data_IF_501815226075
#
_entry.id   IF_501815226075
#
_cell.length_a   1.000
_cell.length_b   1.000
_cell.length_c   1.000
_cell.angle_alpha   90.00
_cell.angle_beta   90.00
_cell.angle_gamma   90.00
#
_symmetry.space_group_name_H-M   'P 1'
#
loop_
_entity.id
_entity.type
_entity.pdbx_description
1 polymer ?
#
# COMPACT_ATOMS: atom_id res chain seq x y z
N UNK A 1 -35.17 -16.60 -26.67
CA UNK A 1 -34.07 -16.41 -28.06
C UNK A 1 -32.66 -16.55 -27.27
N UNK A 2 -31.84 -17.87 -27.34
CA UNK A 2 -30.77 -18.00 -26.69
C UNK A 2 -29.80 -17.68 -27.76
N UNK A 3 -29.01 -16.65 -27.51
CA UNK A 3 -27.83 -16.35 -28.30
C UNK A 3 -26.38 -17.21 -28.16
N UNK A 4 -26.11 -18.24 -28.85
CA UNK A 4 -24.84 -18.92 -28.77
C UNK A 4 -23.62 -18.79 -28.40
N UNK A 5 -22.83 -18.99 -26.98
CA UNK A 5 -21.31 -19.08 -27.25
C UNK A 5 -20.82 -19.47 -28.70
N UNK A 6 -19.29 -19.34 -29.27
CA UNK A 6 -18.52 -20.00 -29.24
C UNK A 6 -17.37 -19.45 -29.18
N UNK A 7 -16.85 -20.54 -28.48
CA UNK A 7 -14.94 -20.92 -28.78
C UNK A 7 -14.20 -21.10 -29.78
N UNK A 8 -13.08 -20.44 -29.65
CA UNK A 8 -11.72 -20.68 -30.26
C UNK A 8 -10.76 -20.51 -29.51
N UNK A 9 -10.21 -21.34 -29.08
CA UNK A 9 -8.72 -22.29 -29.91
C UNK A 9 -7.45 -21.78 -30.34
N UNK A 10 -6.17 -21.93 -29.84
CA UNK A 10 -4.95 -21.40 -29.84
C UNK A 10 -4.07 -20.52 -28.98
N UNK A 11 -3.18 -20.56 -28.21
CA UNK A 11 -2.00 -21.61 -28.44
C UNK A 11 -0.58 -20.83 -28.27
N UNK A 12 -0.01 -21.14 -27.61
CA UNK A 12 1.52 -20.70 -27.64
C UNK A 12 1.80 -19.24 -26.17
N UNK A 13 2.12 -19.46 -25.30
CA UNK A 13 3.27 -19.49 -24.55
C UNK A 13 4.46 -18.49 -25.62
N UNK A 14 4.58 -17.50 -24.83
CA UNK A 14 5.89 -16.75 -24.27
C UNK A 14 6.07 -15.99 -23.24
N UNK A 15 6.79 -16.75 -22.46
CA UNK A 15 7.47 -16.17 -21.65
C UNK A 15 9.23 -15.74 -22.31
N UNK A 16 9.42 -14.13 -21.85
CA UNK A 16 10.28 -13.75 -22.67
C UNK A 16 11.20 -12.77 -21.35
N UNK A 17 12.04 -14.01 -21.17
CA UNK A 17 13.44 -13.45 -20.21
C UNK A 17 14.76 -12.93 -21.58
N UNK A 18 14.78 -11.97 -21.62
CA UNK A 18 16.25 -10.97 -22.58
C UNK A 18 17.84 -11.59 -21.56
N UNK A 19 17.65 -12.94 -21.60
CA UNK A 19 19.59 -13.20 -21.62
C UNK A 19 20.29 -12.10 -22.47
N UNK A 20 20.98 -11.62 -22.55
CA UNK A 20 21.76 -10.41 -23.10
C UNK A 20 23.39 -11.86 -23.20
N UNK A 21 23.72 -12.49 -23.59
CA UNK A 21 25.01 -13.19 -24.13
C UNK A 21 25.59 -12.48 -25.27
N UNK A 22 26.70 -12.21 -25.53
CA UNK A 22 27.43 -11.50 -26.54
C UNK A 22 28.47 -12.25 -26.27
N UNK A 23 29.00 -13.61 -26.97
CA UNK A 23 30.11 -14.00 -27.37
C UNK A 23 30.80 -13.40 -28.67
N UNK A 24 31.84 -13.27 -28.80
CA UNK A 24 32.74 -12.41 -30.29
C UNK A 24 34.03 -13.42 -29.91
N UNK A 25 34.00 -14.38 -31.31
CA UNK A 25 35.25 -15.01 -30.64
C UNK A 25 36.19 -15.32 -32.59
N UNK A 26 37.20 -14.61 -32.79
CA UNK A 26 38.19 -15.28 -34.02
C UNK A 26 37.86 -14.02 -34.86
N UNK A 27 39.25 -13.76 -35.50
CA UNK A 27 40.57 -14.13 -36.04
C UNK A 27 41.88 -13.23 -36.45
N UNK A 28 42.91 -13.70 -36.24
CA UNK A 28 44.02 -13.10 -36.75
C UNK A 28 44.36 -12.30 -37.58
N UNK A 29 45.77 -11.12 -37.77
CA UNK A 29 46.61 -11.64 -37.00
C UNK A 29 47.56 -10.67 -37.76
N UNK A 30 49.15 -9.71 -37.33
CA UNK A 30 50.10 -9.47 -38.20
C UNK A 30 51.24 -9.48 -37.25
N UNK A 31 52.17 -8.62 -36.80
CA UNK A 31 53.09 -8.54 -36.31
C UNK A 31 53.93 -7.44 -36.75
N UNK A 32 54.84 -6.41 -36.22
CA UNK A 32 55.78 -6.12 -36.51
C UNK A 32 56.56 -6.20 -35.00
N UNK A 33 57.83 -6.05 -35.22
CA UNK A 33 58.73 -6.02 -34.33
C UNK A 33 59.37 -4.76 -33.81
N UNK A 34 59.18 -4.20 -32.77
CA UNK A 34 60.23 -2.92 -32.17
C UNK A 34 60.22 -2.84 -30.79
N UNK A 35 61.82 -3.13 -30.66
CA UNK A 35 62.84 -3.04 -29.41
C UNK A 35 62.30 -1.62 -29.02
N UNK A 36 62.38 -1.27 -27.62
CA UNK A 36 62.78 -0.09 -27.40
C UNK A 36 61.81 0.49 -25.88
N UNK A 37 62.92 0.16 -24.66
CA UNK A 37 62.42 -0.22 -23.24
C UNK A 37 62.09 1.38 -22.66
N UNK A 38 61.83 1.60 -21.38
CA UNK A 38 61.47 2.70 -20.81
C UNK A 38 59.91 2.28 -19.87
N UNK A 39 60.41 1.98 -18.12
CA UNK A 39 59.52 2.23 -17.12
C UNK A 39 58.23 2.76 -17.46
N UNK A 40 57.72 1.91 -16.50
CA UNK A 40 56.12 2.92 -15.86
C UNK A 40 54.75 2.16 -16.28
N UNK A 41 54.83 0.53 -16.14
CA UNK A 41 52.98 0.10 -15.73
C UNK A 41 52.50 -0.32 -14.55
N UNK A 42 52.38 1.57 -14.25
CA UNK A 42 50.81 1.42 -13.49
C UNK A 42 49.60 0.66 -13.86
N UNK A 43 49.24 0.05 -12.72
CA UNK A 43 47.43 -0.41 -13.10
C UNK A 43 46.66 0.58 -13.84
N UNK A 44 45.94 -0.32 -15.05
CA UNK A 44 45.27 0.93 -15.94
C UNK A 44 44.32 1.93 -14.80
N UNK A 45 44.52 3.28 -14.80
CA UNK A 45 43.23 3.75 -14.15
C UNK A 45 42.06 3.55 -14.03
N UNK A 46 41.03 2.88 -12.88
CA UNK A 46 40.18 3.06 -12.45
C UNK A 46 39.21 3.67 -13.98
N UNK A 47 37.76 2.92 -13.75
CA UNK A 47 36.80 3.68 -15.01
C UNK A 47 36.45 5.08 -13.95
N UNK A 48 36.45 6.18 -15.03
CA UNK A 48 36.49 7.30 -13.93
C UNK A 48 35.22 7.50 -13.07
N UNK A 49 35.04 7.67 -12.07
CA UNK A 49 34.21 8.42 -11.08
C UNK A 49 32.66 8.49 -12.50
N UNK A 50 31.55 8.17 -12.45
CA UNK A 50 30.50 8.96 -13.07
C UNK A 50 30.23 10.54 -12.54
N UNK A 51 30.28 11.13 -14.17
CA UNK A 51 30.18 12.59 -13.01
C UNK A 51 28.94 13.35 -12.58
N UNK A 52 29.20 13.96 -11.48
CA UNK A 52 28.57 14.59 -10.73
C UNK A 52 27.36 15.49 -11.55
N UNK A 53 26.42 15.15 -12.35
CA UNK A 53 25.34 15.64 -12.82
C UNK A 53 24.41 15.65 -11.96
N UNK A 54 24.26 16.61 -10.60
CA UNK A 54 23.30 16.96 -9.84
C UNK A 54 22.72 18.52 -10.96
N UNK A 55 21.85 18.38 -11.27
CA UNK A 55 21.01 19.01 -12.01
C UNK A 55 20.27 19.49 -11.04
N UNK A 56 19.90 21.23 -11.05
CA UNK A 56 19.01 21.34 -9.88
C UNK A 56 17.58 20.68 -10.16
N UNK A 57 17.04 20.10 -8.46
CA UNK A 57 15.39 19.51 -8.57
C UNK A 57 14.70 20.39 -9.43
N UNK A 58 13.76 19.87 -10.12
CA UNK A 58 13.01 20.78 -11.16
C UNK A 58 11.66 19.89 -10.73
N UNK A 59 11.24 18.65 -10.54
CA UNK A 59 10.12 17.46 -9.88
C UNK A 59 10.44 16.44 -9.06
N UNK A 60 9.64 16.10 -8.36
CA UNK A 60 9.90 15.85 -7.27
C UNK A 60 7.98 14.57 -7.36
N UNK A 61 8.30 13.20 -7.61
CA UNK A 61 6.75 12.49 -7.84
C UNK A 61 6.97 11.33 -6.72
N UNK A 62 5.67 11.26 -6.15
CA UNK A 62 5.64 10.27 -4.40
C UNK A 62 5.05 9.01 -4.89
N UNK A 63 5.49 7.95 -4.31
CA UNK A 63 4.76 6.42 -4.63
C UNK A 63 4.53 6.35 -2.99
N UNK A 64 3.31 6.15 -2.90
CA UNK A 64 1.80 6.10 -3.37
C UNK A 64 1.46 7.48 -3.17
N UNK A 65 0.66 7.92 -4.60
CA UNK A 65 0.18 9.49 -5.13
C UNK A 65 -0.78 9.61 -3.85
N UNK A 66 -1.12 8.59 -3.37
CA UNK A 66 -1.90 9.23 -2.02
C UNK A 66 -1.89 8.49 -0.93
N UNK A 67 -1.90 8.42 0.19
CA UNK A 67 -1.59 7.75 1.51
C UNK A 67 -2.52 7.75 2.06
N UNK A 68 -3.01 6.00 2.44
CA UNK A 68 -3.68 6.04 3.23
C UNK A 68 -3.08 5.19 4.40
N UNK A 69 -3.31 5.27 5.52
CA UNK A 69 -2.50 4.66 6.53
C UNK A 69 -3.71 3.84 8.06
N UNK A 70 -3.47 3.13 8.76
CA UNK A 70 -4.42 2.72 9.79
C UNK A 70 -3.88 3.34 11.25
N UNK A 71 -4.32 4.07 11.85
CA UNK A 71 -3.74 4.35 12.96
C UNK A 71 -2.58 3.36 13.77
N UNK A 72 -1.76 3.43 14.49
CA UNK A 72 -0.90 2.45 15.04
C UNK A 72 0.01 2.04 13.57
N UNK A 73 -0.59 2.29 12.37
CA UNK A 73 0.35 1.37 10.92
C UNK A 73 1.33 2.18 10.88
N UNK A 74 2.26 1.83 9.85
CA UNK A 74 2.95 2.64 9.17
C UNK A 74 2.86 2.16 7.73
N UNK A 75 3.55 3.40 6.75
CA UNK A 75 3.38 2.98 5.63
C UNK A 75 4.44 4.15 4.84
N UNK A 76 5.46 3.18 3.57
CA UNK A 76 6.64 4.38 3.28
C UNK A 76 5.81 4.67 2.11
N UNK A 77 6.19 6.02 2.28
CA UNK A 77 6.57 6.56 0.58
C UNK A 77 7.62 6.78 0.24
N UNK A 78 7.72 6.82 -1.00
CA UNK A 78 8.89 6.58 -1.96
C UNK A 78 8.56 7.98 -2.42
N UNK A 79 10.00 9.03 -2.59
CA UNK A 79 10.21 10.09 -3.46
C UNK A 79 10.84 10.20 -3.95
N UNK A 80 10.69 10.17 -5.62
CA UNK A 80 11.86 10.15 -6.66
C UNK A 80 11.83 11.84 -7.36
N UNK A 81 12.89 12.05 -6.89
CA UNK A 81 13.43 13.59 -7.09
C UNK A 81 14.39 13.33 -8.66
N UNK A 82 13.56 14.65 -9.59
CA UNK A 82 13.84 14.57 -11.18
C UNK A 82 14.34 15.78 -11.29
N UNK A 83 15.47 15.91 -12.44
CA UNK A 83 15.86 17.49 -12.99
C UNK A 83 15.10 17.68 -14.07
N UNK A 84 15.16 19.03 -14.79
CA UNK A 84 14.44 19.50 -15.86
C UNK A 84 14.35 18.77 -17.28
N UNK A 85 15.01 17.58 -17.10
CA UNK A 85 15.28 16.71 -18.40
C UNK A 85 14.26 15.52 -18.58
N UNK A 86 13.82 15.56 -16.88
CA UNK A 86 13.16 14.31 -16.46
C UNK A 86 14.29 13.40 -15.78
N UNK A 87 15.38 13.53 -15.74
CA UNK A 87 16.30 12.64 -15.72
C UNK A 87 16.44 12.50 -13.63
N UNK A 88 16.37 10.53 -13.35
CA UNK A 88 16.77 10.82 -11.59
C UNK A 88 18.09 11.67 -11.29
N UNK A 89 18.19 12.20 -10.14
CA UNK A 89 18.81 12.73 -9.29
C UNK A 89 19.05 11.79 -7.60
N UNK A 90 19.64 10.38 -7.84
CA UNK A 90 20.35 9.78 -7.05
C UNK A 90 20.90 9.73 -5.50
N UNK A 91 21.33 11.19 -5.67
CA UNK A 91 21.78 11.78 -4.47
C UNK A 91 21.24 12.90 -3.95
N UNK A 92 19.83 13.27 -4.57
CA UNK A 92 18.84 14.25 -3.97
C UNK A 92 18.53 14.24 -2.41
N UNK A 93 18.65 15.08 -1.63
CA UNK A 93 18.42 15.33 -0.40
C UNK A 93 16.59 15.42 -0.13
N UNK A 94 16.21 14.58 0.54
CA UNK A 94 14.65 14.57 0.28
C UNK A 94 14.37 15.08 2.21
N UNK A 95 13.45 16.63 2.12
CA UNK A 95 12.99 16.79 3.62
C UNK A 95 11.54 16.49 3.54
N UNK A 96 11.10 15.79 4.66
CA UNK A 96 9.42 15.25 4.68
C UNK A 96 9.09 16.17 6.01
N UNK A 97 7.93 16.51 5.69
CA UNK A 97 6.95 17.14 6.68
C UNK A 97 5.09 16.80 6.63
N UNK A 98 4.50 16.37 7.85
CA UNK A 98 3.36 16.43 7.66
C UNK A 98 2.95 17.91 8.29
N UNK A 99 1.67 17.64 7.91
CA UNK A 99 0.58 18.91 7.39
C UNK A 99 0.37 19.34 9.55
N UNK A 100 -0.33 17.96 9.64
CA UNK A 100 -0.74 17.47 10.83
C UNK A 100 0.36 16.54 11.66
N UNK A 101 1.03 16.57 12.37
CA UNK A 101 2.02 15.75 13.30
C UNK A 101 1.16 14.82 14.79
N UNK A 102 -0.12 15.56 14.80
CA UNK A 102 -0.73 14.64 15.75
C UNK A 102 -1.74 13.81 15.22
N UNK A 103 -2.12 13.68 13.84
CA UNK A 103 -2.59 13.14 13.24
C UNK A 103 -1.78 11.96 12.32
N UNK A 104 -0.42 12.31 11.83
CA UNK A 104 0.27 11.68 11.44
C UNK A 104 2.22 11.83 10.94
N UNK A 105 2.77 11.38 11.77
CA UNK A 105 4.50 11.79 11.90
C UNK A 105 4.92 11.04 10.49
N UNK A 106 6.11 11.81 9.68
CA UNK A 106 6.65 10.84 8.82
C UNK A 106 8.64 11.37 9.17
N UNK A 107 9.19 10.50 9.21
CA UNK A 107 10.38 9.98 9.29
C UNK A 107 11.34 10.64 8.52
N UNK A 108 12.71 10.74 7.94
CA UNK A 108 13.84 11.33 7.31
C UNK A 108 14.08 10.44 6.17
N UNK A 109 13.25 8.91 6.46
CA UNK A 109 13.26 8.45 5.40
C UNK A 109 11.85 8.10 4.76
N UNK A 110 11.07 8.55 4.84
CA UNK A 110 9.63 8.46 4.19
C UNK A 110 9.09 7.93 4.74
N UNK A 111 8.90 7.01 6.17
CA UNK A 111 8.29 5.96 6.51
C UNK A 111 7.41 6.85 7.54
N UNK A 112 6.01 6.60 7.45
CA UNK A 112 4.83 7.33 7.87
C UNK A 112 4.24 6.41 8.84
N UNK A 113 3.92 6.84 10.06
CA UNK A 113 3.27 6.46 10.86
C UNK A 113 1.85 7.33 11.55
N UNK A 114 1.37 6.45 10.97
CA UNK A 114 -0.80 6.60 11.50
C UNK A 114 -0.69 6.96 13.09
N UNK A 115 -1.13 7.74 13.73
CA UNK A 115 -1.48 7.96 15.36
C UNK A 115 -2.75 8.28 15.39
N UNK A 116 -3.97 8.94 14.61
CA UNK A 116 -4.52 9.13 15.14
C UNK A 116 -5.60 9.62 13.96
N UNK A 117 -7.01 8.73 14.02
CA UNK A 117 -7.82 9.39 12.58
C UNK A 117 -8.09 10.54 12.30
N UNK A 118 -8.23 11.31 11.33
CA UNK A 118 -7.86 12.50 10.78
C UNK A 118 -7.61 12.42 9.12
N UNK A 119 -7.32 13.81 8.43
CA UNK A 119 -7.03 13.86 6.91
C UNK A 119 -5.75 14.58 7.32
N UNK A 120 -4.25 14.67 6.48
CA UNK A 120 -3.06 15.44 6.62
C UNK A 120 -2.89 15.17 5.35
N UNK A 121 -1.78 16.19 5.09
CA UNK A 121 -0.76 16.23 3.70
C UNK A 121 0.46 15.97 4.02
N UNK A 122 1.32 15.44 3.16
CA UNK A 122 2.37 15.09 3.13
C UNK A 122 3.39 15.11 2.09
N UNK A 123 4.24 16.47 2.97
CA UNK A 123 5.20 17.18 1.80
C UNK A 123 6.62 16.51 1.65
N UNK A 124 6.89 16.28 0.30
CA UNK A 124 8.28 16.21 -0.05
C UNK A 124 8.94 17.28 -0.12
N UNK A 125 10.03 17.91 -0.12
CA UNK A 125 11.02 19.34 -0.28
C UNK A 125 12.12 18.68 -0.69
N UNK A 126 12.61 19.22 -2.06
CA UNK A 126 14.24 18.78 -2.69
C UNK A 126 14.16 19.99 -3.44
N UNK A 127 14.82 21.29 -2.55
CA UNK A 127 14.78 22.63 -3.29
C UNK A 127 15.95 22.69 -4.36
N UNK A 128 14.76 23.50 -5.41
CA UNK A 128 13.44 24.44 -5.34
C UNK A 128 12.33 23.54 -5.45
N UNK A 129 12.59 22.30 -5.75
CA UNK A 129 11.18 21.50 -5.92
C UNK A 129 10.78 21.01 -4.73
N UNK A 130 9.12 20.78 -4.91
CA UNK A 130 8.66 19.81 -3.69
C UNK A 130 6.86 19.47 -4.29
N UNK A 131 7.00 18.30 -3.43
CA UNK A 131 5.59 17.53 -3.83
C UNK A 131 4.45 17.36 -2.47
N UNK A 132 3.58 17.07 -3.00
CA UNK A 132 2.56 16.93 -1.40
C UNK A 132 1.60 16.19 -1.96
N UNK A 133 1.46 14.95 -0.93
CA UNK A 133 0.56 13.74 -1.16
C UNK A 133 -0.61 14.22 -0.24
N UNK A 134 -2.25 14.07 -0.52
CA UNK A 134 -3.01 13.51 0.43
C UNK A 134 -2.84 12.14 1.45
N UNK A 135 -2.81 12.99 2.88
CA UNK A 135 -2.59 11.45 3.66
C UNK A 135 -4.26 11.05 4.68
N UNK A 136 -4.77 10.55 4.67
CA UNK A 136 -5.58 9.76 5.46
C UNK A 136 -5.04 9.03 6.37
N UNK A 137 -5.27 9.03 7.41
CA UNK A 137 -5.03 8.24 8.60
C UNK A 137 -6.49 7.63 9.07
N UNK A 138 -6.90 6.43 9.16
CA UNK A 138 -7.90 5.70 9.48
C UNK A 138 -7.61 4.68 10.74
N UNK A 139 -9.38 4.68 11.49
CA UNK A 139 -9.01 4.58 12.72
C UNK A 139 -9.39 2.57 12.44
N UNK A 140 -8.74 1.80 13.80
CA UNK A 140 -8.49 0.53 13.63
C UNK A 140 -9.79 0.19 13.81
N UNK A 141 -10.59 0.72 14.20
CA UNK A 141 -12.20 1.02 14.23
C UNK A 141 -12.70 0.23 12.75
N UNK A 142 -12.75 1.55 11.69
CA UNK A 142 -12.84 1.77 11.05
C UNK A 142 -12.40 0.85 9.56
N UNK A 143 -11.17 0.78 10.10
CA UNK A 143 -10.42 -0.38 9.39
C UNK A 143 -11.11 -2.16 9.26
N UNK A 144 -11.08 -2.29 10.30
CA UNK A 144 -12.18 -3.65 11.22
C UNK A 144 -13.59 -4.20 10.29
N UNK A 145 -14.19 -2.38 10.58
CA UNK A 145 -15.58 -2.60 9.68
C UNK A 145 -15.41 -2.49 8.60
N UNK A 146 -14.42 -1.96 7.43
CA UNK A 146 -14.48 -2.12 6.22
C UNK A 146 -13.77 -3.61 5.94
N UNK A 147 -12.92 -4.30 6.13
CA UNK A 147 -13.12 -5.75 6.47
C UNK A 147 -14.21 -6.42 6.65
N UNK A 148 -14.81 -6.30 7.66
CA UNK A 148 -16.10 -7.28 7.56
C UNK A 148 -16.77 -6.93 6.53
N UNK A 149 -17.12 -5.29 5.93
CA UNK A 149 -17.93 -5.28 4.46
C UNK A 149 -17.56 -6.10 3.62
N UNK A 150 -15.91 -6.22 3.37
CA UNK A 150 -15.57 -6.69 2.19
C UNK A 150 -15.57 -8.17 2.62
N UNK A 151 -15.31 -8.55 3.27
CA UNK A 151 -15.15 -9.66 3.78
C UNK A 151 -16.44 -10.91 3.67
N UNK A 152 -17.89 -10.32 4.35
CA UNK A 152 -18.89 -10.49 4.38
C UNK A 152 -19.77 -10.58 2.96
N UNK A 153 -19.25 -9.71 1.73
CA UNK A 153 -20.15 -9.29 0.88
C UNK A 153 -21.13 -8.07 0.92
N UNK A 154 -20.57 -6.83 1.48
CA UNK A 154 -21.62 -5.82 2.01
C UNK A 154 -22.38 -4.82 1.00
N UNK A 155 -22.01 -5.26 -0.07
CA UNK A 155 -22.24 -4.56 -1.07
C UNK A 155 -23.42 -5.23 -1.19
N UNK A 156 -23.82 -6.21 -0.65
CA UNK A 156 -25.54 -7.28 -1.30
C UNK A 156 -26.30 -8.16 0.39
N UNK A 157 -25.68 -7.06 1.34
CA UNK A 157 -26.62 -6.91 2.37
C UNK A 157 -27.74 -6.16 2.13
N UNK A 158 -28.70 -6.66 3.32
CA UNK A 158 -29.95 -5.87 2.86
C UNK A 158 -30.31 -4.36 3.20
N UNK A 159 -29.38 -3.71 4.37
CA UNK A 159 -29.18 -2.53 4.59
C UNK A 159 -26.92 -2.51 4.85
N UNK A 160 -26.71 -1.52 3.90
CA UNK A 160 -25.63 -1.39 4.29
C UNK A 160 -25.32 0.35 4.52
N UNK A 161 -26.27 1.12 4.90
CA UNK A 161 -26.46 1.97 4.65
C UNK A 161 -25.24 2.99 5.73
N UNK A 162 -24.21 4.11 4.56
CA UNK A 162 -22.83 4.59 5.74
C UNK A 162 -21.89 3.83 5.00
N UNK A 163 -22.05 2.49 4.76
CA UNK A 163 -20.93 1.13 4.59
C UNK A 163 -20.05 1.41 3.60
N UNK A 164 -18.58 1.45 3.30
CA UNK A 164 -18.34 2.25 2.35
C UNK A 164 -17.66 3.48 2.17
N UNK A 165 -18.13 4.29 2.75
CA UNK A 165 -18.28 5.84 3.08
C UNK A 165 -17.30 6.15 3.68
N UNK A 166 -17.07 7.65 3.45
CA UNK A 166 -15.94 8.27 4.61
C UNK A 166 -17.05 8.90 5.96
N UNK A 167 -18.06 8.66 6.22
CA UNK A 167 -18.85 9.19 6.98
C UNK A 167 -18.48 8.40 8.42
N UNK A 168 -18.85 9.37 9.65
CA UNK A 168 -17.95 8.63 11.08
C UNK A 168 -19.05 6.69 10.73
N UNK A 169 -17.76 6.35 11.59
CA UNK A 169 -18.41 4.82 11.81
C UNK A 169 -19.53 4.55 12.57
N UNK A 170 -19.85 5.82 13.75
CA UNK A 170 -21.28 5.35 14.40
C UNK A 170 -22.45 5.95 13.86
N UNK A 171 -21.88 6.24 12.60
CA UNK A 171 -23.46 6.65 11.35
C UNK A 171 -23.95 5.26 10.22
N UNK A 172 -22.39 4.73 10.31
CA UNK A 172 -22.88 3.34 9.40
C UNK A 172 -24.38 2.09 10.58
N UNK A 173 -24.91 1.76 9.61
CA UNK A 173 -26.34 0.88 9.66
C UNK A 173 -25.98 -0.12 10.85
N UNK A 174 -26.46 -0.10 11.92
CA UNK A 174 -25.92 -1.27 12.69
C UNK A 174 -24.96 -1.10 13.64
N UNK A 175 -24.04 -0.15 13.53
CA UNK A 175 -23.05 0.00 14.60
C UNK A 175 -23.53 1.46 15.20
N UNK A 176 -22.80 1.41 16.48
CA UNK A 176 -22.40 1.89 17.47
C UNK A 176 -21.17 2.46 18.26
N UNK A 177 -21.14 4.11 17.99
CA UNK A 177 -19.79 4.47 18.73
C UNK A 177 -20.07 5.48 19.65
N UNK A 178 -19.26 5.38 20.74
CA UNK A 178 -19.21 6.48 21.87
C UNK A 178 -18.69 7.61 20.87
N UNK A 179 -18.63 8.50 22.20
CA UNK A 179 -17.88 9.75 22.15
C UNK A 179 -16.42 10.20 21.29
N UNK A 180 -16.02 8.89 21.91
CA UNK A 180 -14.01 8.82 21.30
C UNK A 180 -14.58 8.42 19.52
N UNK A 181 -15.52 8.02 18.92
CA UNK A 181 -15.72 7.49 17.68
C UNK A 181 -15.30 5.77 17.91
N UNK A 182 -15.29 5.25 19.21
CA UNK A 182 -14.51 3.61 19.45
C UNK A 182 -16.63 2.90 19.26
N UNK A 183 -16.12 1.49 18.34
CA UNK A 183 -17.45 0.66 18.33
C UNK A 183 -17.51 -0.06 19.71
N UNK A 184 -19.01 0.58 20.27
CA UNK A 184 -19.44 -0.42 20.99
C UNK A 184 -20.55 -1.04 21.17
N UNK A 185 -20.86 -1.21 19.85
CA UNK A 185 -21.94 -2.47 19.42
C UNK A 185 -22.34 -2.64 17.90
N UNK A 186 -22.29 -3.95 17.19
CA UNK A 186 -22.49 -3.89 15.88
C UNK A 186 -23.89 -4.92 15.91
N UNK A 187 -24.80 -4.63 16.05
CA UNK A 187 -25.85 -5.20 15.43
C UNK A 187 -26.46 -5.48 13.77
N UNK A 188 -26.13 -6.34 13.43
CA UNK A 188 -25.94 -6.73 11.92
C UNK A 188 -27.23 -7.99 11.35
N UNK A 189 -27.72 -8.67 12.54
CA UNK A 189 -28.80 -9.51 12.25
C UNK A 189 -29.54 -9.33 11.07
N UNK A 190 -29.60 -10.85 10.71
CA UNK A 190 -31.19 -11.04 9.48
C UNK A 190 -30.57 -10.16 8.35
N UNK A 191 -29.37 -9.96 8.18
CA UNK A 191 -29.06 -8.16 7.25
C UNK A 191 -28.10 -9.19 5.94
N UNK A 192 -28.28 -10.40 5.93
CA UNK A 192 -27.71 -10.85 4.68
C UNK A 192 -26.53 -11.12 4.47
N UNK A 193 -25.78 -11.43 5.54
CA UNK A 193 -24.29 -11.22 5.99
C UNK A 193 -23.76 -12.91 4.91
N UNK A 194 -22.88 -12.79 4.18
CA UNK A 194 -22.38 -14.24 3.69
C UNK A 194 -21.01 -14.41 3.67
N UNK A 195 -20.15 -15.64 3.65
CA UNK A 195 -18.79 -15.63 3.56
C UNK A 195 -18.50 -15.89 5.00
N UNK A 196 -17.24 -15.23 5.69
CA UNK A 196 -16.84 -15.69 6.47
C UNK A 196 -16.71 -14.50 7.34
N UNK A 197 -16.64 -13.87 9.11
CA UNK A 197 -16.53 -12.91 10.02
C UNK A 197 -14.52 -12.90 9.63
N UNK A 198 -14.53 -11.93 9.52
CA UNK A 198 -13.30 -11.54 9.50
C UNK A 198 -12.14 -11.54 10.68
N UNK A 199 -11.33 -12.34 11.28
CA UNK A 199 -10.26 -12.36 12.61
C UNK A 199 -10.65 -11.28 13.27
N UNK A 200 -10.29 -10.16 12.60
CA UNK A 200 -9.72 -8.81 12.79
C UNK A 200 -10.87 -8.37 13.65
N UNK A 201 -11.92 -9.17 13.49
CA UNK A 201 -12.92 -8.43 14.32
C UNK A 201 -13.38 -8.14 16.25
N UNK A 202 -12.07 -9.17 16.64
CA UNK A 202 -11.53 -9.17 17.97
C UNK A 202 -10.35 -8.31 18.63
N UNK A 203 -10.37 -7.55 17.50
CA UNK A 203 -9.41 -6.06 17.49
C UNK A 203 -9.75 -5.07 18.31
N UNK A 204 -11.30 -5.15 17.95
CA UNK A 204 -12.36 -4.01 18.93
C UNK A 204 -12.22 -3.80 19.75
N UNK A 205 -11.43 -4.08 20.76
CA UNK A 205 -10.98 -3.58 21.97
C UNK A 205 -12.25 -3.48 23.15
N UNK A 206 -13.13 -3.03 22.51
CA UNK A 206 -13.98 -2.31 23.36
C UNK A 206 -16.06 -2.66 22.90
N UNK A 207 -15.24 -3.52 21.76
CA UNK A 207 -17.00 -4.08 21.35
C UNK A 207 -17.27 -4.86 22.44
N UNK A 208 -18.99 -4.73 23.16
CA UNK A 208 -19.28 -5.75 24.50
C UNK A 208 -20.49 -6.84 23.67
N UNK A 209 -20.97 -6.90 22.72
CA UNK A 209 -21.93 -7.14 21.91
C UNK A 209 -21.60 -6.93 20.28
N UNK A 210 -21.85 -8.12 19.60
CA UNK A 210 -21.65 -8.18 18.43
C UNK A 210 -22.74 -9.30 17.78
N UNK A 211 -23.93 -8.86 17.04
CA UNK A 211 -25.56 -9.56 16.67
C UNK A 211 -24.96 -9.63 15.49
N UNK A 212 -24.91 -10.98 15.32
CA UNK A 212 -24.77 -11.46 13.48
C UNK A 212 -25.72 -12.42 13.45
N UNK A 213 -26.72 -12.43 14.79
CA UNK A 213 -27.66 -13.96 14.26
C UNK A 213 -28.88 -13.84 12.97
N UNK A 214 -29.34 -14.48 12.70
CA UNK A 214 -30.08 -14.64 11.20
C UNK A 214 -29.51 -14.66 9.67
N UNK A 215 -28.04 -14.64 9.92
CA UNK A 215 -27.09 -14.86 8.37
C UNK A 215 -27.14 -16.11 8.08
N UNK A 216 -27.92 -16.65 7.80
CA UNK A 216 -27.89 -18.22 7.26
C UNK A 216 -26.30 -18.65 6.16
N UNK A 217 -25.84 -17.54 5.67
CA UNK A 217 -24.86 -17.48 4.33
C UNK A 217 -23.93 -16.97 5.49
N UNK A 218 -23.47 -16.72 6.62
CA UNK A 218 -22.58 -17.02 7.02
C UNK A 218 -21.91 -18.25 7.13
N UNK A 219 -20.61 -18.72 7.16
CA UNK A 219 -19.94 -19.89 7.31
C UNK A 219 -18.38 -19.58 7.66
N UNK A 220 -17.89 -20.72 8.28
CA UNK A 220 -16.30 -20.94 9.01
C UNK A 220 -16.14 -20.83 9.91
N UNK A 221 -15.20 -20.86 10.52
CA UNK A 221 -14.62 -21.16 12.15
C UNK A 221 -15.41 -19.57 12.90
N UNK A 222 -15.60 -19.79 13.83
CA UNK A 222 -15.42 -18.54 15.06
C UNK A 222 -14.13 -18.75 15.09
N UNK A 223 -13.02 -17.40 14.99
CA UNK A 223 -11.69 -17.34 16.02
C UNK A 223 -11.95 -17.35 16.85
N UNK A 224 -10.70 -17.40 17.49
CA UNK A 224 -10.16 -17.68 19.08
C UNK A 224 -10.63 -16.20 19.18
N UNK A 225 -10.19 -14.74 18.55
CA UNK A 225 -10.35 -13.52 18.57
C UNK A 225 -11.89 -12.88 18.92
N UNK A 226 -12.86 -13.89 17.95
CA UNK A 226 -14.68 -13.64 18.43
C UNK A 226 -14.51 -14.46 19.31
N UNK A 227 -14.25 -15.70 20.31
CA UNK A 227 -14.80 -16.05 21.75
C UNK A 227 -14.34 -15.26 22.89
N UNK A 228 -13.99 -14.27 22.89
CA UNK A 228 -13.35 -13.63 23.44
C UNK A 228 -14.55 -12.24 23.77
N UNK A 229 -14.69 -12.37 22.72
CA UNK A 229 -16.28 -11.38 22.61
C UNK A 229 -17.78 -11.88 23.28
N UNK A 230 -17.25 -13.12 23.68
CA UNK A 230 -18.89 -13.63 24.68
C UNK A 230 -19.97 -13.80 23.72
N UNK A 231 -19.58 -14.15 22.05
CA UNK A 231 -20.41 -14.64 21.35
C UNK A 231 -20.01 -16.59 21.71
N UNK A 232 -21.58 -16.63 22.49
CA UNK A 232 -21.71 -18.14 22.85
C UNK A 232 -22.89 -18.98 22.06
N UNK A 233 -22.86 -18.65 20.99
CA UNK A 233 -23.93 -19.51 19.47
C UNK A 233 -23.79 -19.20 18.54
N UNK A 234 -23.30 -18.83 17.15
CA UNK A 234 -23.80 -18.93 15.70
C UNK A 234 -24.77 -20.07 15.71
N UNK A 235 -25.94 -19.25 16.06
CA UNK A 235 -27.29 -20.50 15.93
C UNK A 235 -27.53 -20.76 14.12
N UNK A 236 -27.18 -21.88 14.18
CA UNK A 236 -27.11 -22.83 12.83
C UNK A 236 -28.99 -23.03 12.47
#
# INVERSE_FOLDING_TARGET
MAKRIRTTSGGSDLSRSRVWRSAALGLLGMAILSCGGGDASGPPPGPPPPPPTATVPARITLEPEEVAVVAGDTVRVRARVLNDRAQPISDAVVTWTSSDPAVATVDATGLVTGLKEGNASLTATSAPATATAPLAVHSLDRATLMALYIGTFGREWTNNDGWGTDAPVGSWYGVTANEQSRVTAIDLSENGLNGQLPEDLGSLAVLPGLEVGGNDRLSGPITFSLSELGIQTLNY
#
